data_IF_609352701878
#
_entry.id   IF_609352701878
#
_cell.length_a   1.000
_cell.length_b   1.000
_cell.length_c   1.000
_cell.angle_alpha   90.00
_cell.angle_beta   90.00
_cell.angle_gamma   90.00
#
_symmetry.space_group_name_H-M   'P 1'
#
loop_
_entity.id
_entity.type
_entity.pdbx_description
1 polymer ?
#
# COMPACT_ATOMS: atom_id res chain seq x y z
N UNK A 1 1.34 -15.21 -17.95
CA UNK A 1 2.20 -13.98 -17.09
C UNK A 1 1.13 -13.32 -16.69
N UNK A 2 0.87 -13.00 -15.45
CA UNK A 2 -0.13 -11.65 -15.06
C UNK A 2 -0.03 -10.49 -15.42
N UNK A 3 -0.57 -9.59 -15.53
CA UNK A 3 -0.41 -8.29 -15.87
C UNK A 3 -0.70 -7.63 -14.46
N UNK A 4 -0.72 -6.31 -13.96
CA UNK A 4 -1.10 -5.42 -12.64
C UNK A 4 -2.15 -5.25 -12.41
N UNK A 5 -2.80 -5.47 -12.91
CA UNK A 5 -4.09 -5.58 -12.61
C UNK A 5 -5.07 -6.87 -11.78
N UNK A 6 -4.58 -7.91 -12.93
CA UNK A 6 -4.99 -9.43 -12.51
C UNK A 6 -4.19 -9.77 -11.48
N UNK A 7 -2.75 -9.06 -11.11
CA UNK A 7 -2.11 -9.71 -9.92
C UNK A 7 -3.01 -9.31 -8.61
N UNK A 8 -3.66 -7.80 -8.74
CA UNK A 8 -4.16 -7.09 -7.36
C UNK A 8 -5.17 -7.37 -6.98
N UNK A 9 -5.98 -8.12 -8.39
CA UNK A 9 -7.42 -8.95 -7.95
C UNK A 9 -7.16 -9.85 -7.53
N UNK A 10 -6.08 -10.78 -8.09
CA UNK A 10 -5.65 -11.89 -6.91
C UNK A 10 -5.23 -11.88 -5.48
N UNK A 11 -5.05 -10.82 -5.33
CA UNK A 11 -4.52 -10.73 -3.98
C UNK A 11 -5.52 -9.83 -3.10
N UNK A 12 -6.70 -9.52 -3.43
CA UNK A 12 -7.84 -8.85 -3.23
C UNK A 12 -8.64 -10.08 -3.00
N UNK A 13 -8.73 -11.26 -3.83
CA UNK A 13 -9.53 -11.95 -3.28
C UNK A 13 -8.91 -13.62 -2.46
N UNK A 14 -7.58 -12.99 -2.06
CA UNK A 14 -6.95 -14.20 -0.70
C UNK A 14 -6.17 -15.17 -1.73
N UNK A 15 -6.17 -14.89 -3.37
CA UNK A 15 -5.56 -15.86 -4.46
C UNK A 15 -3.80 -16.19 -4.31
N UNK A 16 -3.39 -14.65 -4.02
CA UNK A 16 -1.66 -14.29 -3.72
C UNK A 16 -1.48 -14.05 -2.21
N UNK A 17 -1.14 -14.82 -1.78
CA UNK A 17 -0.74 -14.41 -0.23
C UNK A 17 0.73 -14.31 0.04
N UNK A 18 1.58 -14.40 -0.88
CA UNK A 18 2.61 -14.71 -0.72
C UNK A 18 3.67 -13.56 -1.49
N UNK A 19 4.78 -13.98 -1.96
CA UNK A 19 5.67 -12.85 -2.99
C UNK A 19 5.21 -12.79 -3.77
N UNK A 20 5.36 -11.24 -4.44
CA UNK A 20 4.86 -10.62 -5.54
C UNK A 20 6.04 -10.45 -6.76
N UNK A 21 7.02 -10.71 -6.21
CA UNK A 21 8.15 -11.02 -7.25
C UNK A 21 7.90 -12.23 -8.44
N UNK A 22 8.02 -10.95 -9.73
CA UNK A 22 8.08 -11.83 -11.29
C UNK A 22 6.56 -12.01 -11.43
N UNK A 23 5.40 -11.56 -10.87
CA UNK A 23 3.99 -11.73 -11.15
C UNK A 23 3.67 -11.02 -12.49
N UNK A 24 4.11 -9.66 -12.07
CA UNK A 24 3.98 -9.00 -13.39
C UNK A 24 4.52 -8.00 -13.92
N UNK A 25 5.37 -8.64 -15.00
CA UNK A 25 6.86 -8.05 -15.27
C UNK A 25 6.62 -7.34 -16.53
N UNK A 26 7.45 -6.23 -16.53
CA UNK A 26 6.90 -4.97 -16.79
C UNK A 26 5.77 -3.52 -16.42
N UNK A 27 5.87 -3.97 -15.24
CA UNK A 27 5.19 -2.59 -14.18
C UNK A 27 6.01 -2.75 -13.16
N UNK A 28 5.30 -1.55 -12.38
CA UNK A 28 6.71 -1.12 -11.06
C UNK A 28 5.54 -1.79 -10.37
N UNK A 29 6.90 -2.37 -8.91
CA UNK A 29 6.38 -2.76 -8.05
C UNK A 29 6.86 -1.80 -6.54
N UNK A 30 5.68 -1.27 -5.38
CA UNK A 30 6.46 -0.39 -4.58
C UNK A 30 6.04 -0.92 -3.68
N UNK A 31 6.80 -0.22 -2.12
CA UNK A 31 6.31 -0.61 -0.78
C UNK A 31 5.29 0.27 -0.59
N UNK A 32 4.72 -0.09 0.41
CA UNK A 32 3.18 0.86 0.61
C UNK A 32 3.28 1.21 2.71
N UNK A 33 3.28 2.26 3.00
CA UNK A 33 2.75 3.13 3.97
C UNK A 33 1.43 3.66 4.10
N UNK A 34 1.11 3.71 5.41
CA UNK A 34 -0.26 4.40 5.59
C UNK A 34 -0.23 4.97 7.07
N UNK A 35 -0.23 5.95 7.14
CA UNK A 35 -0.22 6.77 8.37
C UNK A 35 -1.32 7.67 8.67
N UNK A 36 -1.42 8.41 10.20
CA UNK A 36 -2.47 8.94 10.25
C UNK A 36 -2.30 10.11 10.07
N UNK A 37 -2.87 11.31 9.48
CA UNK A 37 -2.69 12.67 8.83
C UNK A 37 -1.85 13.72 9.86
N UNK A 38 -2.09 13.05 11.05
CA UNK A 38 -0.94 14.29 11.63
C UNK A 38 0.37 13.49 11.47
N UNK A 39 0.45 12.58 11.07
CA UNK A 39 2.08 11.99 10.87
C UNK A 39 2.55 12.13 9.26
N UNK A 40 1.59 12.30 8.56
CA UNK A 40 1.98 11.93 7.05
C UNK A 40 2.28 13.03 6.47
N UNK A 41 2.61 14.38 6.90
CA UNK A 41 3.24 16.00 6.64
C UNK A 41 4.76 15.14 7.25
N UNK A 42 4.99 14.92 8.30
CA UNK A 42 6.26 14.57 8.30
C UNK A 42 7.19 13.34 7.68
N UNK A 43 6.39 12.43 7.66
CA UNK A 43 6.98 11.56 6.89
C UNK A 43 7.27 11.88 5.33
N UNK A 44 6.09 12.69 4.90
CA UNK A 44 6.29 13.17 3.78
C UNK A 44 8.49 14.07 3.21
N UNK A 45 7.99 15.19 4.40
CA UNK A 45 9.61 15.75 4.72
C UNK A 45 10.39 14.70 4.80
N UNK A 46 10.44 14.03 5.19
CA UNK A 46 11.38 12.53 5.77
C UNK A 46 11.51 11.86 4.24
N UNK A 47 10.76 11.90 3.32
CA UNK A 47 10.80 10.54 2.31
C UNK A 47 11.59 11.83 1.23
N UNK A 48 11.08 13.29 1.37
CA UNK A 48 11.88 14.44 0.36
C UNK A 48 13.29 14.66 0.47
N UNK A 49 13.72 14.56 2.16
CA UNK A 49 14.81 14.86 2.50
C UNK A 49 15.93 13.18 2.27
N UNK A 50 14.72 12.56 1.64
CA UNK A 50 15.55 11.16 1.19
C UNK A 50 15.18 10.37 -0.11
N UNK A 51 15.20 10.88 -1.09
CA UNK A 51 14.54 10.93 -2.26
C UNK A 51 15.05 9.42 -2.86
N UNK A 52 16.33 8.90 -2.37
CA UNK A 52 17.05 7.69 -2.72
C UNK A 52 16.39 6.70 -2.47
N UNK A 53 16.20 6.85 -1.10
CA UNK A 53 16.35 5.45 -0.39
C UNK A 53 14.51 5.37 -0.15
N UNK A 54 13.72 6.76 -0.62
CA UNK A 54 12.11 6.94 -0.43
C UNK A 54 11.55 7.75 -1.66
N UNK A 55 11.67 6.70 -2.56
CA UNK A 55 11.44 7.44 -3.75
C UNK A 55 9.93 6.86 -3.93
N UNK A 56 8.78 8.34 -3.68
CA UNK A 56 7.52 8.54 -3.49
C UNK A 56 6.78 8.52 -4.88
N UNK A 57 6.49 7.79 -5.56
CA UNK A 57 5.82 7.19 -6.65
C UNK A 57 3.62 7.99 -6.56
N UNK A 58 3.44 7.82 -5.54
CA UNK A 58 2.32 7.85 -5.32
C UNK A 58 1.56 8.00 -3.79
N UNK A 59 0.18 9.20 -3.66
CA UNK A 59 -0.18 9.69 -2.47
C UNK A 59 -1.37 9.77 -2.62
N UNK A 60 -2.33 9.13 -1.40
CA UNK A 60 -3.68 9.20 -1.70
C UNK A 60 -4.42 10.50 -0.85
N UNK A 61 -5.53 11.42 -1.33
CA UNK A 61 -6.30 11.90 -0.06
C UNK A 61 -6.06 11.47 1.34
N UNK A 62 -6.33 12.16 2.15
CA UNK A 62 -7.18 11.76 3.13
C UNK A 62 -8.33 10.97 3.15
N UNK A 63 -8.04 10.03 4.13
CA UNK A 63 -9.20 9.02 3.99
C UNK A 63 -9.60 8.57 2.59
N UNK A 64 -9.16 8.08 2.03
CA UNK A 64 -9.14 7.77 0.27
C UNK A 64 -8.24 6.49 -0.03
N UNK A 65 -8.51 5.54 0.05
CA UNK A 65 -7.63 4.32 -0.24
C UNK A 65 -7.40 4.33 -1.36
N UNK A 66 -7.70 4.95 -2.61
CA UNK A 66 -7.40 4.84 -3.75
C UNK A 66 -6.29 5.97 -4.41
N UNK A 67 -5.49 5.26 -5.45
CA UNK A 67 -4.48 6.25 -6.46
C UNK A 67 -4.33 5.84 -7.61
N UNK A 68 -5.58 6.83 -8.32
CA UNK A 68 -5.73 6.43 -9.51
C UNK A 68 -4.71 6.50 -10.69
N UNK A 69 -3.40 7.43 -9.95
CA UNK A 69 -2.21 7.58 -11.17
C UNK A 69 -1.63 6.54 -11.07
N UNK A 70 -1.98 5.38 -10.22
CA UNK A 70 -1.16 4.13 -10.22
C UNK A 70 -1.97 2.89 -10.16
N UNK A 71 -3.37 3.21 -10.27
CA UNK A 71 -4.37 2.14 -10.56
C UNK A 71 -5.87 3.09 -10.82
N UNK A 72 -6.69 2.94 -12.00
CA UNK A 72 -7.88 3.13 -11.60
C UNK A 72 -8.94 2.27 -11.02
N UNK A 73 -8.69 1.19 -10.53
CA UNK A 73 -9.19 0.29 -9.61
C UNK A 73 -8.62 0.11 -8.20
N UNK A 74 -7.90 0.23 -8.32
CA UNK A 74 -6.59 0.44 -7.10
C UNK A 74 -7.27 0.46 -5.51
N UNK A 75 -7.42 -0.56 -4.65
CA UNK A 75 -7.88 -0.31 -3.43
C UNK A 75 -6.59 -0.64 -2.60
N UNK A 76 -5.92 0.26 -1.92
CA UNK A 76 -4.79 -0.09 -1.01
C UNK A 76 -5.05 -0.88 0.53
N UNK A 77 -6.32 -1.23 0.23
CA UNK A 77 -6.56 -1.69 1.85
C UNK A 77 -6.78 -3.06 1.52
N UNK A 78 -6.62 -3.80 0.12
CA UNK A 78 -6.99 -5.21 0.12
C UNK A 78 -6.19 -5.70 -1.49
N UNK A 79 -5.53 -4.91 -2.09
CA UNK A 79 -4.87 -5.05 -3.33
C UNK A 79 -3.47 -5.84 -3.03
N UNK A 80 -2.68 -5.95 -1.89
CA UNK A 80 -1.15 -6.26 -1.54
C UNK A 80 -1.74 -7.54 -0.84
N UNK A 81 -0.75 -8.58 -1.18
CA UNK A 81 -0.93 -9.73 -0.57
C UNK A 81 -0.93 -10.13 1.00
N UNK A 82 -0.40 -9.00 1.59
CA UNK A 82 -0.03 -8.69 3.20
C UNK A 82 0.10 -7.91 3.78
N UNK A 83 -0.33 -7.07 4.87
CA UNK A 83 0.17 -6.21 5.49
C UNK A 83 0.37 -6.23 6.77
N UNK A 84 1.47 -4.86 7.29
CA UNK A 84 1.69 -5.36 8.75
C UNK A 84 0.88 -4.13 9.73
N UNK A 85 -0.05 -4.16 10.44
CA UNK A 85 -0.62 -3.08 11.21
C UNK A 85 0.14 -2.76 12.90
N UNK A 86 0.42 -1.52 12.93
CA UNK A 86 1.64 -1.30 13.72
C UNK A 86 0.82 -0.50 14.50
N UNK A 87 0.61 -0.48 15.88
CA UNK A 87 0.31 0.19 17.36
C UNK A 87 1.29 0.72 18.37
N UNK A 88 1.83 1.65 18.79
CA UNK A 88 3.17 2.29 19.56
C UNK A 88 4.13 1.66 19.73
N UNK A 89 4.79 1.33 18.08
CA UNK A 89 5.85 0.56 17.74
C UNK A 89 5.79 -1.10 17.60
N UNK A 90 4.90 -1.78 17.95
CA UNK A 90 4.29 -3.13 18.27
C UNK A 90 3.79 -3.34 17.28
N UNK A 91 3.99 -4.66 16.28
CA UNK A 91 2.94 -5.27 15.05
C UNK A 91 1.93 -5.76 15.91
N UNK A 92 0.60 -5.23 15.83
CA UNK A 92 -0.52 -6.11 16.32
C UNK A 92 -1.45 -7.31 15.44
N UNK A 93 -0.92 -6.97 14.38
CA UNK A 93 -1.84 -8.07 13.64
C UNK A 93 -0.74 -7.91 12.20
N UNK A 94 -1.30 -9.17 11.57
CA UNK A 94 -0.72 -9.76 10.06
C UNK A 94 -1.89 -10.20 9.50
N UNK A 95 -2.31 -8.81 8.48
CA UNK A 95 -3.53 -9.56 7.43
C UNK A 95 -3.09 -9.22 5.96
N UNK A 96 -4.32 -9.92 5.19
CA UNK A 96 -4.19 -9.54 4.16
C UNK A 96 -5.68 -8.38 3.27
N UNK A 97 -5.95 -7.83 3.90
CA UNK A 97 -7.29 -6.73 4.23
C UNK A 97 -6.88 -5.98 5.70
N UNK A 98 -6.75 -4.86 5.23
CA UNK A 98 -6.34 -3.76 6.27
C UNK A 98 -8.14 -2.75 6.76
N UNK A 99 -8.67 -3.25 5.96
CA UNK A 99 -10.23 -2.77 5.82
C UNK A 99 -10.84 -2.40 7.43
N UNK A 100 -10.84 -3.01 8.52
CA UNK A 100 -11.04 -3.15 9.64
C UNK A 100 -10.32 -2.36 10.51
N UNK A 101 -9.23 -1.59 10.16
CA UNK A 101 -8.12 -0.90 10.48
C UNK A 101 -8.17 0.47 9.90
N UNK A 102 -8.94 0.70 8.90
CA UNK A 102 -9.00 1.89 8.29
C UNK A 102 -9.77 2.98 8.81
N UNK A 103 -9.64 3.95 9.16
CA UNK A 103 -9.96 5.34 9.53
C UNK A 103 -10.15 6.80 8.66
N UNK A 104 -10.91 7.42 9.02
CA UNK A 104 -10.88 8.57 7.94
C UNK A 104 -9.48 9.59 7.95
N UNK A 105 -9.03 9.30 8.37
CA UNK A 105 -7.70 10.01 8.93
C UNK A 105 -6.41 9.36 8.21
N UNK A 106 -6.37 8.29 7.94
CA UNK A 106 -5.20 7.48 6.97
C UNK A 106 -4.89 7.79 5.84
#
# INVERSE_FOLDING_TARGET
MMDGRAARIACRHGKITGTTAGLAPGYVQGNLVILPREDAADFMRFAQANPKPCPIIGVSDVGNPNIPALGADLDIRTDIPGYRVWRDGECVAETGDVSEFWRDDL
#
